data_IF_423637277462
#
_entry.id   IF_423637277462
#
_cell.length_a   1.000
_cell.length_b   1.000
_cell.length_c   1.000
_cell.angle_alpha   90.00
_cell.angle_beta   90.00
_cell.angle_gamma   90.00
#
_symmetry.space_group_name_H-M   'P 1'
#
loop_
_entity.id
_entity.type
_entity.pdbx_description
1 polymer ?
#
# COMPACT_ATOMS: atom_id res chain seq x y z
N UNK A 1 49.53 -20.22 14.52
CA UNK A 1 48.74 -20.94 15.01
C UNK A 1 48.27 -19.35 14.81
N UNK A 2 46.87 -19.45 14.37
CA UNK A 2 46.11 -18.29 14.23
C UNK A 2 45.24 -17.69 14.28
N UNK A 3 45.03 -16.25 15.47
CA UNK A 3 44.25 -15.49 16.15
C UNK A 3 42.98 -15.37 15.61
N UNK A 4 41.67 -16.00 16.21
CA UNK A 4 40.50 -15.71 15.62
C UNK A 4 39.90 -14.23 15.92
N UNK A 5 39.65 -13.07 14.79
CA UNK A 5 39.06 -11.65 15.16
C UNK A 5 37.71 -12.12 15.25
N UNK A 6 37.07 -12.01 16.05
CA UNK A 6 35.61 -12.06 16.54
C UNK A 6 35.16 -10.30 16.42
N UNK A 7 34.58 -10.22 14.97
CA UNK A 7 34.25 -8.45 14.50
C UNK A 7 32.83 -9.03 15.11
N UNK A 8 32.56 -8.61 16.61
CA UNK A 8 31.14 -8.24 16.29
C UNK A 8 31.00 -6.89 15.93
N UNK A 9 30.18 -6.72 15.20
CA UNK A 9 29.50 -5.57 14.09
C UNK A 9 28.28 -4.92 14.92
N UNK A 10 29.49 -4.00 15.70
CA UNK A 10 28.69 -3.14 16.54
C UNK A 10 27.67 -1.65 15.75
N UNK A 11 26.74 -2.28 14.88
CA UNK A 11 25.71 -1.16 14.37
C UNK A 11 25.64 -0.92 16.15
N UNK A 12 26.01 0.06 16.48
CA UNK A 12 25.66 0.87 17.66
C UNK A 12 25.18 1.96 16.89
N UNK A 13 24.03 2.34 16.96
CA UNK A 13 22.99 3.09 16.61
C UNK A 13 23.71 4.50 16.91
N UNK A 14 23.95 5.20 16.82
CA UNK A 14 24.05 6.45 17.22
C UNK A 14 23.10 7.13 16.60
N UNK A 15 21.83 7.14 16.96
CA UNK A 15 20.86 7.59 16.84
C UNK A 15 20.11 8.83 18.15
N UNK A 16 21.36 9.42 18.14
CA UNK A 16 21.47 10.91 19.09
C UNK A 16 21.45 11.94 17.48
N UNK A 17 20.03 12.40 17.86
CA UNK A 17 19.81 14.00 16.95
C UNK A 17 18.18 13.29 17.84
N UNK A 18 18.50 13.57 19.21
CA UNK A 18 17.24 14.58 19.67
C UNK A 18 17.12 15.74 19.66
N UNK A 19 16.24 15.98 18.39
CA UNK A 19 15.64 16.98 18.15
C UNK A 19 14.50 16.67 18.17
N UNK A 20 13.29 17.29 18.94
CA UNK A 20 12.19 17.14 19.72
C UNK A 20 10.88 17.20 17.61
N UNK A 21 11.19 16.05 17.01
CA UNK A 21 10.25 15.80 16.21
C UNK A 21 9.36 15.05 16.57
N UNK A 22 7.95 15.07 16.52
CA UNK A 22 7.16 13.93 16.35
C UNK A 22 7.27 12.86 15.79
N UNK A 23 6.60 12.06 15.74
CA UNK A 23 6.98 10.66 15.15
C UNK A 23 6.22 10.73 14.11
N UNK A 24 6.72 11.13 12.90
CA UNK A 24 6.81 11.56 11.40
C UNK A 24 6.76 10.09 10.52
N UNK A 25 6.90 9.05 10.73
CA UNK A 25 6.91 7.87 10.42
C UNK A 25 5.72 6.54 9.59
N UNK A 26 4.46 7.84 10.02
CA UNK A 26 3.35 6.82 9.83
C UNK A 26 2.92 6.70 8.33
N UNK A 27 2.70 5.66 7.45
CA UNK A 27 2.57 5.47 6.39
C UNK A 27 1.28 5.79 5.72
N UNK A 28 1.26 6.53 4.75
CA UNK A 28 -0.55 6.56 4.35
C UNK A 28 -0.93 5.87 3.11
N UNK A 29 -2.05 5.23 3.37
CA UNK A 29 -2.61 4.56 2.38
C UNK A 29 -2.58 4.83 1.05
N UNK A 30 -2.49 3.61 -0.03
CA UNK A 30 -2.54 4.62 -1.17
C UNK A 30 -3.97 5.06 -1.73
N UNK A 31 -5.14 5.20 -1.32
CA UNK A 31 -6.40 5.17 -1.10
C UNK A 31 -6.85 6.93 -0.23
N UNK A 32 -5.60 7.30 0.40
CA UNK A 32 -5.59 8.97 1.16
C UNK A 32 -6.04 9.53 -0.05
N UNK A 33 -7.35 11.03 0.83
CA UNK A 33 -6.87 11.73 0.11
C UNK A 33 -6.04 12.99 -0.37
N UNK A 34 -4.92 12.54 0.74
CA UNK A 34 -3.62 13.73 0.65
C UNK A 34 -3.05 13.28 -0.62
N UNK A 35 -2.85 12.20 -1.18
CA UNK A 35 -2.11 12.30 -2.62
C UNK A 35 -3.10 12.69 -3.67
N UNK A 36 -4.22 12.91 -3.70
CA UNK A 36 -5.07 13.76 -4.77
C UNK A 36 -5.12 15.12 -4.42
N UNK A 37 -5.51 15.72 -3.18
CA UNK A 37 -5.44 16.68 -2.39
C UNK A 37 -4.05 17.59 -2.83
N UNK A 38 -3.00 16.64 -2.56
CA UNK A 38 -1.29 17.50 -2.78
C UNK A 38 -1.33 17.56 -4.40
N UNK A 39 -1.30 16.57 -5.06
CA UNK A 39 -1.00 17.07 -6.47
C UNK A 39 -2.32 18.06 -6.87
N UNK A 40 -3.59 18.13 -6.41
CA UNK A 40 -4.19 19.08 -7.02
C UNK A 40 -3.71 20.80 -6.53
N UNK A 41 -3.17 20.98 -5.47
CA UNK A 41 -2.40 21.90 -4.61
C UNK A 41 -1.47 22.22 -5.87
N UNK A 42 -0.44 21.41 -6.13
CA UNK A 42 0.66 21.69 -7.04
C UNK A 42 0.41 22.26 -8.13
N UNK A 43 -0.52 21.03 -9.22
CA UNK A 43 -0.86 21.72 -10.16
C UNK A 43 -1.45 23.32 -10.40
N UNK A 44 -2.34 23.53 -9.38
CA UNK A 44 -3.23 24.99 -8.89
C UNK A 44 -1.77 26.04 -8.83
N UNK A 45 -0.64 26.15 -8.33
CA UNK A 45 0.50 26.69 -8.48
C UNK A 45 1.76 26.32 -9.47
N UNK A 46 0.94 25.66 -10.87
CA UNK A 46 1.98 25.34 -11.62
C UNK A 46 3.04 25.08 -11.29
N UNK A 47 3.38 24.10 -10.34
CA UNK A 47 4.15 23.02 -10.25
C UNK A 47 3.95 21.37 -10.93
N UNK A 48 5.40 20.92 -11.03
CA UNK A 48 5.26 19.57 -11.21
C UNK A 48 4.07 18.74 -10.31
N UNK A 49 3.95 17.40 -10.39
CA UNK A 49 3.45 16.55 -9.53
C UNK A 49 4.58 16.51 -8.66
N UNK A 50 4.01 15.75 -7.45
CA UNK A 50 4.58 15.87 -5.77
C UNK A 50 5.25 14.44 -6.76
N UNK A 51 6.19 14.01 -5.31
CA UNK A 51 6.60 12.47 -5.75
C UNK A 51 5.70 11.51 -6.38
N UNK A 52 5.92 10.70 -7.48
CA UNK A 52 5.40 9.47 -7.85
C UNK A 52 5.72 8.21 -7.15
N UNK A 53 6.22 8.50 -6.90
CA UNK A 53 6.44 6.62 -5.20
C UNK A 53 5.66 7.03 -3.96
N UNK A 54 4.87 6.09 -4.11
CA UNK A 54 4.09 5.96 -3.19
C UNK A 54 3.57 4.69 -2.19
N UNK A 55 3.54 4.17 -1.09
CA UNK A 55 3.20 5.27 -0.61
C UNK A 55 4.01 6.33 0.01
N UNK A 56 3.38 7.66 1.03
CA UNK A 56 4.55 8.57 1.85
C UNK A 56 4.49 8.41 3.02
N UNK A 57 5.53 8.82 3.32
CA UNK A 57 5.70 8.51 5.28
C UNK A 57 5.31 9.97 5.53
N UNK A 58 4.61 10.32 6.70
CA UNK A 58 4.36 11.53 7.37
C UNK A 58 5.42 12.66 7.24
N UNK A 59 6.83 12.55 7.28
CA UNK A 59 7.66 13.56 6.93
C UNK A 59 8.00 14.06 5.81
N UNK A 60 7.71 13.14 4.84
CA UNK A 60 7.66 13.15 3.59
C UNK A 60 6.36 13.55 3.07
N UNK A 61 5.44 13.55 3.44
CA UNK A 61 4.14 14.62 3.12
C UNK A 61 4.23 15.81 2.87
N UNK A 62 4.60 16.08 4.81
CA UNK A 62 4.83 17.70 5.36
C UNK A 62 5.75 18.16 4.28
N UNK A 63 7.13 17.78 4.28
CA UNK A 63 7.83 18.17 3.30
C UNK A 63 7.49 18.75 2.09
N UNK A 64 6.42 17.63 1.22
CA UNK A 64 6.05 18.28 0.21
C UNK A 64 4.96 19.42 0.68
N UNK A 65 4.22 19.72 1.28
CA UNK A 65 3.03 20.39 1.63
C UNK A 65 3.65 21.53 2.00
N UNK A 66 4.93 21.36 2.70
CA UNK A 66 5.76 22.77 2.80
C UNK A 66 5.96 23.81 1.68
N UNK A 67 6.30 23.27 0.55
CA UNK A 67 6.18 23.52 -0.85
C UNK A 67 5.66 24.49 -1.67
N UNK A 68 3.74 23.97 -1.09
CA UNK A 68 3.19 24.92 -1.66
C UNK A 68 3.52 26.34 -1.03
N UNK A 69 2.96 27.29 -1.68
CA UNK A 69 2.97 28.71 -1.19
C UNK A 69 1.72 29.49 -0.67
N UNK A 70 1.52 29.45 0.55
CA UNK A 70 0.52 29.35 1.09
C UNK A 70 0.26 31.24 0.98
N UNK A 71 0.71 32.20 0.49
CA UNK A 71 0.43 33.39 0.13
C UNK A 71 -0.17 33.33 -1.61
N UNK A 72 0.16 32.35 -1.81
CA UNK A 72 -0.61 32.28 -3.55
C UNK A 72 -1.95 31.47 -2.94
N UNK A 73 -2.19 30.80 -2.50
CA UNK A 73 -3.27 30.43 -2.08
C UNK A 73 -4.31 31.32 -2.35
N UNK A 74 -4.84 31.74 -3.66
CA UNK A 74 -6.35 32.87 -4.12
C UNK A 74 -7.66 32.71 -3.37
N UNK A 75 -8.27 31.42 -3.45
CA UNK A 75 -9.44 31.18 -3.54
C UNK A 75 -9.69 30.19 -2.05
N UNK A 76 -10.93 30.67 -1.76
CA UNK A 76 -11.21 29.82 -0.63
C UNK A 76 -11.06 28.57 -0.49
N UNK A 77 -11.44 27.79 -1.83
CA UNK A 77 -11.08 26.33 -1.78
C UNK A 77 -9.71 25.86 -1.80
N UNK A 78 -9.06 26.51 -2.30
CA UNK A 78 -7.75 26.13 -2.33
C UNK A 78 -6.90 26.22 -0.67
N UNK A 79 -7.69 27.59 0.27
CA UNK A 79 -7.05 27.29 1.50
C UNK A 79 -8.05 26.10 2.34
N UNK A 80 -9.02 25.85 1.76
CA UNK A 80 -9.52 24.42 2.49
C UNK A 80 -9.22 23.43 2.45
N UNK A 81 -8.75 23.15 0.74
CA UNK A 81 -8.23 22.07 0.77
C UNK A 81 -6.31 21.46 1.27
N UNK A 82 -5.58 22.89 1.38
CA UNK A 82 -4.43 23.08 2.25
C UNK A 82 -4.60 22.82 3.54
N UNK A 83 -5.77 23.33 4.51
CA UNK A 83 -5.97 23.14 5.62
C UNK A 83 -6.19 21.59 5.69
N UNK A 84 -7.39 20.63 4.94
CA UNK A 84 -8.27 19.43 4.84
C UNK A 84 -6.46 18.87 4.84
N UNK A 85 -5.26 18.74 4.01
CA UNK A 85 -4.45 18.36 4.33
C UNK A 85 -3.59 18.36 5.69
N UNK A 86 -3.57 19.34 6.20
CA UNK A 86 -2.81 19.69 7.61
C UNK A 86 -3.15 18.93 8.61
N UNK A 87 -4.80 18.90 8.50
CA UNK A 87 -5.26 17.72 9.40
C UNK A 87 -5.16 16.49 9.02
N UNK A 88 -5.16 16.37 8.03
CA UNK A 88 -4.83 14.11 7.95
C UNK A 88 -3.19 14.37 8.06
N UNK A 89 -2.42 15.50 8.37
CA UNK A 89 -0.65 14.94 8.52
C UNK A 89 -0.67 15.21 10.07
N UNK A 90 -1.77 15.51 10.80
CA UNK A 90 -1.90 15.93 12.14
C UNK A 90 -2.26 14.49 12.94
N UNK A 91 -1.45 13.62 13.68
CA UNK A 91 -1.48 12.10 14.00
C UNK A 91 -2.57 12.24 15.20
N UNK A 92 -3.72 11.81 15.44
CA UNK A 92 -4.67 11.38 16.07
C UNK A 92 -4.24 10.29 16.72
N UNK A 93 -3.73 10.82 17.66
CA UNK A 93 -3.36 9.25 18.65
C UNK A 93 -3.17 9.28 19.71
N UNK A 94 -3.71 8.42 20.56
CA UNK A 94 -3.85 7.94 22.15
C UNK A 94 -2.71 7.76 22.72
N UNK A 95 -2.33 7.69 24.13
CA UNK A 95 -0.88 7.53 24.24
C UNK A 95 -1.34 6.38 25.90
N UNK A 96 -0.90 5.35 25.63
CA UNK A 96 -0.62 4.40 26.94
C UNK A 96 0.44 4.33 27.51
N UNK A 97 1.21 4.88 28.62
CA UNK A 97 2.32 5.25 29.22
C UNK A 97 3.19 5.99 28.05
N UNK A 98 4.39 5.26 27.48
CA UNK A 98 5.06 5.54 26.56
C UNK A 98 4.75 5.37 24.41
N UNK A 99 3.87 4.79 25.15
CA UNK A 99 3.07 3.67 23.37
C UNK A 99 2.13 4.97 23.23
N UNK A 100 2.46 5.67 21.70
CA UNK A 100 1.28 5.97 21.47
C UNK A 100 0.70 5.24 20.59
N UNK A 101 -0.39 5.36 20.12
CA UNK A 101 -1.76 4.20 19.76
C UNK A 101 -3.48 4.51 18.73
N UNK A 102 -3.30 3.87 18.11
CA UNK A 102 -4.70 4.64 17.59
C UNK A 102 -5.07 3.09 17.15
N UNK A 103 -6.49 3.05 17.39
CA UNK A 103 -7.65 2.14 16.95
C UNK A 103 -8.56 1.99 16.02
N UNK A 104 -9.10 2.07 14.64
CA UNK A 104 -9.79 2.37 14.20
C UNK A 104 -11.08 1.22 13.93
N UNK A 105 -12.16 0.91 13.96
CA UNK A 105 -13.34 0.05 13.34
C UNK A 105 -14.00 0.40 12.58
N UNK A 106 -14.14 0.25 11.03
CA UNK A 106 -14.77 0.73 9.92
C UNK A 106 -15.43 -0.49 9.46
N UNK A 107 -16.82 -0.22 9.42
CA UNK A 107 -17.80 -1.35 9.03
C UNK A 107 -18.76 -0.61 7.60
N UNK A 108 -19.14 -1.61 6.56
CA UNK A 108 -19.22 -1.48 5.08
C UNK A 108 -20.29 -2.10 4.96
N UNK A 109 -21.35 -1.82 4.35
CA UNK A 109 -22.15 -2.67 3.90
C UNK A 109 -22.46 -2.19 2.36
N UNK A 110 -22.48 -3.10 1.59
CA UNK A 110 -22.70 -2.99 -0.35
C UNK A 110 -23.32 -3.94 -0.44
N UNK A 111 -24.14 -3.41 -1.65
CA UNK A 111 -25.08 -4.34 -1.90
C UNK A 111 -25.42 -4.26 -3.78
N UNK A 112 -25.35 -4.82 -4.44
CA UNK A 112 -25.32 -5.12 -6.06
C UNK A 112 -26.57 -5.80 -6.40
N UNK A 113 -27.48 -4.90 -7.73
CA UNK A 113 -28.86 -5.89 -8.03
C UNK A 113 -27.79 -5.74 -9.68
N UNK A 114 -28.42 -6.95 -9.89
CA UNK A 114 -27.92 -7.26 -11.74
C UNK A 114 -29.13 -7.91 -12.25
N UNK A 115 -28.94 -7.36 -13.77
CA UNK A 115 -30.52 -8.28 -14.39
C UNK A 115 -30.08 -9.08 -15.39
N UNK A 116 -29.11 -9.45 -15.85
CA UNK A 116 -28.37 -10.36 -16.35
C UNK A 116 -27.78 -11.60 -16.12
N UNK A 117 -28.34 -12.00 -15.51
CA UNK A 117 -27.80 -13.19 -14.82
C UNK A 117 -27.30 -14.69 -15.40
N UNK A 118 -27.01 -14.36 -17.11
CA UNK A 118 -26.09 -15.43 -18.05
C UNK A 118 -24.90 -14.69 -18.84
N UNK A 119 -24.94 -13.42 -18.83
CA UNK A 119 -24.10 -13.14 -20.34
C UNK A 119 -22.57 -12.72 -19.08
N UNK A 120 -23.01 -11.80 -18.11
CA UNK A 120 -21.97 -10.86 -17.03
C UNK A 120 -21.86 -11.12 -16.21
N UNK A 121 -21.44 -13.02 -16.10
CA UNK A 121 -21.51 -13.33 -14.51
C UNK A 121 -19.54 -13.43 -14.49
N UNK A 122 -18.49 -13.00 -15.04
CA UNK A 122 -17.14 -12.54 -14.45
C UNK A 122 -16.88 -11.72 -14.06
N UNK A 123 -15.96 -11.57 -13.39
CA UNK A 123 -15.35 -10.33 -12.58
C UNK A 123 -14.74 -9.48 -14.04
N UNK A 124 -14.34 -10.05 -15.21
CA UNK A 124 -13.74 -8.78 -16.54
C UNK A 124 -14.95 -8.68 -16.99
N UNK A 125 -16.19 -8.49 -16.73
CA UNK A 125 -17.43 -7.97 -17.17
C UNK A 125 -17.77 -6.79 -16.91
N UNK A 126 -17.35 -6.58 -16.05
CA UNK A 126 -17.74 -5.57 -14.12
C UNK A 126 -16.43 -4.78 -14.11
N UNK A 127 -16.76 -3.58 -14.52
CA UNK A 127 -15.77 -2.40 -14.08
C UNK A 127 -15.80 -2.26 -12.47
N UNK A 128 -16.26 -2.28 -11.66
CA UNK A 128 -16.05 -2.54 -10.01
C UNK A 128 -15.54 -3.94 -9.67
N UNK A 129 -14.61 -4.22 -9.88
CA UNK A 129 -13.66 -5.32 -9.49
C UNK A 129 -13.12 -5.70 -8.34
N UNK A 130 -12.88 -7.10 -8.04
CA UNK A 130 -12.27 -7.37 -6.58
C UNK A 130 -11.75 -6.77 -5.64
N UNK A 131 -10.71 -5.76 -6.66
CA UNK A 131 -9.94 -5.06 -5.50
C UNK A 131 -10.73 -3.63 -5.30
N UNK A 132 -11.44 -3.63 -6.18
CA UNK A 132 -12.62 -2.20 -5.11
C UNK A 132 -13.83 -2.96 -4.44
N UNK A 133 -13.99 -3.99 -4.34
CA UNK A 133 -15.20 -4.28 -3.09
C UNK A 133 -14.74 -4.16 -2.05
N UNK A 134 -15.98 -3.44 -0.87
CA UNK A 134 -14.78 -2.85 0.55
C UNK A 134 -15.29 -4.78 1.26
N UNK A 135 -14.09 -4.52 2.08
CA UNK A 135 -14.72 -5.57 3.15
C UNK A 135 -15.67 -5.23 3.78
N UNK A 136 -16.80 -5.94 4.83
CA UNK A 136 -17.74 -5.88 5.68
C UNK A 136 -17.44 -5.58 6.83
N UNK A 137 -16.37 -5.15 7.65
CA UNK A 137 -15.47 -4.83 8.37
C UNK A 137 -14.03 -4.93 8.76
N UNK A 138 -13.47 -3.46 8.79
CA UNK A 138 -11.72 -3.42 9.09
C UNK A 138 -11.63 -2.96 10.80
N UNK A 139 -10.75 -3.97 11.40
CA UNK A 139 -10.22 -3.03 12.74
C UNK A 139 -8.69 -3.05 12.44
N UNK A 140 -8.22 -1.92 12.35
CA UNK A 140 -6.92 -1.16 12.22
C UNK A 140 -6.41 -0.79 13.47
N UNK A 141 -4.65 -1.13 13.73
CA UNK A 141 -3.94 -0.79 14.79
C UNK A 141 -3.02 -0.04 14.07
N UNK A 142 -2.78 1.10 14.84
CA UNK A 142 -1.39 2.21 14.57
C UNK A 142 -1.01 2.49 15.47
N UNK A 143 0.52 2.27 15.85
CA UNK A 143 1.24 2.34 17.07
C UNK A 143 2.79 3.00 17.17
N UNK A 144 3.08 3.67 17.69
CA UNK A 144 4.14 4.74 17.87
C UNK A 144 5.41 4.20 19.25
N UNK A 145 5.77 3.42 19.26
CA UNK A 145 6.55 2.98 20.41
C UNK A 145 7.94 3.81 20.84
N UNK A 146 7.93 4.52 19.71
CA UNK A 146 9.14 5.30 20.22
C UNK A 146 9.43 6.63 18.47
N UNK A 147 10.17 7.64 18.95
CA UNK A 147 9.80 8.50 18.22
C UNK A 147 10.46 8.08 16.29
N UNK A 148 11.04 6.84 16.59
CA UNK A 148 11.87 6.95 15.09
C UNK A 148 11.01 5.05 14.31
N UNK A 149 9.61 5.01 15.02
CA UNK A 149 8.86 3.88 14.91
C UNK A 149 7.94 3.63 14.96
N UNK A 150 7.26 3.27 13.59
CA UNK A 150 5.77 3.44 13.21
C UNK A 150 5.31 1.79 12.91
N UNK A 151 4.15 1.26 13.51
CA UNK A 151 3.70 0.60 12.89
C UNK A 151 2.22 0.14 12.51
N UNK A 152 1.93 -0.77 11.94
CA UNK A 152 0.16 -0.97 11.21
C UNK A 152 0.10 -2.27 11.02
N UNK A 153 -0.98 -2.65 11.48
CA UNK A 153 -2.11 -4.06 11.28
C UNK A 153 -3.13 -3.71 11.42
N UNK A 154 -3.60 -4.60 10.35
CA UNK A 154 -5.17 -4.65 10.01
C UNK A 154 -5.89 -5.76 10.29
N UNK A 155 -7.01 -6.30 10.63
CA UNK A 155 -7.60 -7.07 10.33
C UNK A 155 -9.15 -7.01 9.32
N UNK A 156 -9.03 -7.54 8.43
CA UNK A 156 -10.65 -7.38 7.49
C UNK A 156 -11.01 -8.76 7.82
N UNK A 157 -12.51 -8.56 7.11
CA UNK A 157 -13.75 -9.38 7.80
C UNK A 157 -14.60 -9.04 6.19
N UNK A 158 -13.51 -10.18 5.15
CA UNK A 158 -14.46 -9.52 3.37
C UNK A 158 -14.48 -10.89 2.81
N UNK A 159 -15.17 -10.71 1.66
CA UNK A 159 -15.67 -12.16 0.93
C UNK A 159 -14.10 -12.04 0.05
N UNK A 160 -13.83 -13.91 -0.49
CA UNK A 160 -12.97 -13.97 -0.76
C UNK A 160 -13.12 -13.79 -2.40
N UNK A 161 -12.47 -14.38 -3.80
CA UNK A 161 -13.21 -13.92 -5.35
C UNK A 161 -14.02 -14.69 -5.60
N UNK A 162 -14.97 -14.97 -4.72
CA UNK A 162 -16.06 -15.86 -4.90
C UNK A 162 -15.90 -17.15 -5.37
N UNK A 163 -17.00 -18.23 -5.72
CA UNK A 163 -16.80 -19.43 -6.02
C UNK A 163 -16.82 -19.58 -7.81
N UNK A 164 -15.68 -20.04 -8.61
CA UNK A 164 -15.88 -20.15 -9.61
C UNK A 164 -16.66 -21.67 -10.02
N UNK A 165 -17.40 -21.72 -10.99
CA UNK A 165 -18.01 -23.00 -11.40
C UNK A 165 -17.59 -23.83 -11.67
N UNK A 166 -16.24 -23.60 -11.77
CA UNK A 166 -15.54 -25.14 -12.88
C UNK A 166 -14.20 -24.52 -12.29
N UNK A 167 -13.44 -25.16 -12.15
CA UNK A 167 -11.96 -25.32 -11.92
C UNK A 167 -11.30 -26.25 -13.33
N UNK A 168 -11.17 -25.04 -14.08
CA UNK A 168 -10.48 -25.20 -15.48
C UNK A 168 -8.99 -23.88 -15.64
N UNK A 169 -9.05 -24.42 -16.79
CA UNK A 169 -7.46 -23.84 -16.73
C UNK A 169 -7.28 -22.03 -17.46
N UNK A 170 -8.35 -21.78 -17.30
CA UNK A 170 -8.55 -20.24 -17.46
C UNK A 170 -8.13 -18.92 -16.04
N UNK A 171 -7.80 -18.54 -16.50
CA UNK A 171 -7.82 -17.09 -15.21
C UNK A 171 -8.81 -16.92 -14.41
N UNK A 172 -8.65 -16.87 -13.08
CA UNK A 172 -9.87 -16.80 -12.36
C UNK A 172 -10.83 -15.76 -12.63
N UNK A 173 -10.54 -14.55 -12.77
CA UNK A 173 -10.83 -13.27 -13.31
C UNK A 173 -12.07 -13.23 -14.65
N UNK A 174 -11.22 -14.31 -15.55
CA UNK A 174 -12.64 -14.73 -16.85
C UNK A 174 -13.30 -15.82 -16.43
N UNK A 175 -13.40 -16.54 -15.71
CA UNK A 175 -14.50 -17.40 -14.86
C UNK A 175 -15.84 -17.10 -14.42
N UNK A 176 -17.34 -17.40 -14.47
CA UNK A 176 -18.19 -17.52 -13.91
C UNK A 176 -18.19 -17.24 -12.67
N UNK A 177 -18.34 -16.47 -11.89
CA UNK A 177 -18.33 -16.95 -10.16
C UNK A 177 -19.42 -16.04 -9.51
N UNK A 178 -19.73 -16.59 -8.08
CA UNK A 178 -20.78 -16.42 -7.47
C UNK A 178 -20.79 -14.88 -6.86
N UNK A 179 -20.10 -14.17 -6.80
CA UNK A 179 -20.00 -12.19 -6.60
C UNK A 179 -20.33 -11.46 -8.07
N UNK A 180 -20.27 -12.45 -9.44
CA UNK A 180 -20.41 -11.10 -9.94
C UNK A 180 -21.54 -11.77 -11.18
N UNK A 181 -22.76 -11.19 -11.29
CA UNK A 181 -23.56 -10.87 -12.17
C UNK A 181 -24.78 -12.60 -12.27
N UNK A 182 -24.25 -13.68 -11.32
CA UNK A 182 -24.78 -14.76 -11.24
C UNK A 182 -26.12 -14.74 -10.77
N UNK A 183 -25.95 -13.90 -9.63
CA UNK A 183 -27.44 -13.69 -8.45
C UNK A 183 -27.52 -12.56 -9.26
N UNK A 184 -29.21 -12.04 -9.04
CA UNK A 184 -29.55 -10.97 -8.79
C UNK A 184 -29.17 -10.08 -8.22
N UNK A 185 -29.27 -10.51 -6.98
CA UNK A 185 -28.31 -9.96 -5.80
C UNK A 185 -27.20 -10.27 -5.14
N UNK A 186 -26.14 -8.99 -4.45
CA UNK A 186 -24.97 -9.51 -3.94
C UNK A 186 -24.91 -8.67 -3.03
N UNK A 187 -24.08 -9.01 -2.01
CA UNK A 187 -23.40 -8.13 -1.19
C UNK A 187 -21.89 -8.50 -0.87
N UNK A 188 -21.66 -7.64 0.15
CA UNK A 188 -20.34 -7.95 0.91
C UNK A 188 -20.70 -8.32 2.36
N UNK A 189 -21.94 -8.83 2.81
CA UNK A 189 -22.14 -9.40 4.15
C UNK A 189 -21.81 -10.89 4.14
N UNK A 190 -21.31 -11.31 5.11
CA UNK A 190 -20.91 -12.53 5.39
C UNK A 190 -22.18 -13.42 5.78
N UNK A 191 -22.30 -14.79 4.82
CA UNK A 191 -23.49 -15.77 5.08
C UNK A 191 -24.80 -15.38 4.56
N UNK A 192 -24.51 -13.98 4.40
CA UNK A 192 -26.09 -13.90 3.11
C UNK A 192 -25.72 -13.84 1.61
N UNK A 193 -26.62 -15.06 1.30
CA UNK A 193 -26.54 -15.42 -0.07
C UNK A 193 -26.34 -14.43 -0.89
N UNK A 194 -25.32 -14.69 -2.07
CA UNK A 194 -24.71 -15.52 -2.45
C UNK A 194 -23.61 -16.50 -1.50
N UNK A 195 -23.01 -15.07 -0.67
CA UNK A 195 -22.44 -15.51 0.15
C UNK A 195 -22.46 -16.30 1.40
N UNK A 196 -21.00 -17.60 2.10
CA UNK A 196 -21.19 -18.49 2.94
C UNK A 196 -20.09 -18.54 3.86
N UNK A 197 -19.36 -19.51 4.63
CA UNK A 197 -18.81 -19.51 5.70
C UNK A 197 -17.03 -19.53 4.58
N UNK A 198 -17.38 -20.43 3.58
CA UNK A 198 -16.36 -20.83 2.93
C UNK A 198 -15.81 -19.79 1.70
N UNK A 199 -16.73 -18.54 1.62
CA UNK A 199 -16.25 -17.42 0.91
C UNK A 199 -15.83 -16.52 1.70
N UNK A 200 -15.51 -16.50 3.05
CA UNK A 200 -14.40 -15.65 4.06
C UNK A 200 -12.77 -15.87 3.10
N UNK A 201 -12.64 -14.61 3.07
CA UNK A 201 -11.18 -14.32 2.32
C UNK A 201 -9.82 -14.70 3.91
N UNK A 202 -9.24 -15.62 3.67
CA UNK A 202 -7.97 -16.12 4.37
C UNK A 202 -6.49 -15.51 4.33
N UNK A 203 -6.38 -14.54 3.32
CA UNK A 203 -5.60 -13.59 2.73
C UNK A 203 -5.28 -12.76 3.73
N UNK A 204 -5.56 -12.22 4.59
CA UNK A 204 -5.73 -11.45 5.48
C UNK A 204 -3.75 -11.51 6.14
N UNK A 205 -3.38 -10.17 6.80
CA UNK A 205 -4.01 -9.44 6.49
C UNK A 205 -3.26 -8.61 5.12
N UNK A 206 -4.10 -7.44 4.99
CA UNK A 206 -3.93 -7.06 3.86
C UNK A 206 -2.40 -6.12 3.54
N UNK A 207 -2.70 -5.41 4.75
CA UNK A 207 -1.80 -4.07 5.15
C UNK A 207 -1.18 -4.90 6.61
N UNK A 208 -0.13 -4.82 6.62
CA UNK A 208 0.74 -4.98 7.85
C UNK A 208 1.97 -4.72 7.90
N UNK A 209 2.63 -3.61 8.02
CA UNK A 209 3.93 -3.55 8.22
C UNK A 209 4.47 -2.73 9.75
N UNK A 210 6.01 -2.39 9.28
CA UNK A 210 6.85 -1.54 10.32
C UNK A 210 7.77 -0.67 9.23
N UNK A 211 7.33 0.96 10.15
CA UNK A 211 8.30 1.83 9.36
C UNK A 211 9.36 2.74 10.14
N UNK A 212 10.53 2.85 9.91
CA UNK A 212 11.60 3.16 10.73
C UNK A 212 11.95 4.03 10.14
N UNK A 213 12.15 4.87 10.85
CA UNK A 213 13.40 6.56 10.07
C UNK A 213 13.03 7.51 10.81
N UNK A 214 13.74 8.78 10.01
CA UNK A 214 14.44 10.29 11.00
C UNK A 214 13.89 11.27 9.48
N UNK A 215 14.03 12.33 10.03
CA UNK A 215 14.21 13.47 8.68
C UNK A 215 15.00 12.68 7.53
N UNK A 216 14.54 12.72 6.40
CA UNK A 216 15.13 12.42 5.20
C UNK A 216 15.22 11.08 4.71
N UNK A 217 14.64 10.33 5.54
CA UNK A 217 15.29 8.80 5.05
C UNK A 217 13.92 8.28 5.98
N UNK A 218 13.35 6.93 5.60
CA UNK A 218 12.44 6.08 5.70
C UNK A 218 12.92 4.51 5.38
N UNK A 219 12.86 3.58 6.24
CA UNK A 219 12.61 2.33 5.83
C UNK A 219 11.33 1.15 5.95
N UNK A 220 10.69 0.50 5.34
CA UNK A 220 9.66 -0.03 5.41
C UNK A 220 9.64 -1.63 5.12
N UNK A 221 9.45 -2.11 6.10
CA UNK A 221 9.48 -3.90 5.81
C UNK A 221 7.65 -4.03 5.87
N UNK A 222 7.59 -5.13 5.03
CA UNK A 222 6.66 -6.07 5.28
C UNK A 222 5.15 -6.32 4.14
N UNK A 223 3.72 -5.92 4.41
CA UNK A 223 2.48 -5.85 3.51
C UNK A 223 2.33 -4.50 3.01
N UNK A 224 2.10 -3.68 2.03
CA UNK A 224 0.88 -3.21 1.49
C UNK A 224 1.05 -2.80 -0.36
N UNK A 225 0.01 -2.06 -0.53
CA UNK A 225 0.08 -1.42 -2.02
C UNK A 225 1.02 -0.50 -2.18
N UNK A 226 1.71 -0.92 -3.13
CA UNK A 226 2.41 0.22 -4.10
C UNK A 226 2.28 1.14 -5.04
N UNK A 227 2.67 1.97 -5.64
CA UNK A 227 2.50 2.99 -6.73
C UNK A 227 3.79 3.36 -7.36
N UNK A 228 4.36 3.44 -8.85
CA UNK A 228 5.36 4.27 -9.13
C UNK A 228 5.01 4.57 -10.35
N UNK A 229 4.56 6.12 -10.34
CA UNK A 229 3.98 6.28 -11.43
C UNK A 229 2.81 7.38 -11.24
N UNK A 230 2.55 8.34 -12.71
CA UNK A 230 1.67 9.40 -12.67
C UNK A 230 -0.04 8.59 -13.15
N UNK A 231 0.15 7.23 -13.55
CA UNK A 231 -1.02 7.11 -14.22
C UNK A 231 -2.01 6.42 -13.14
N UNK A 232 -3.58 6.78 -13.85
CA UNK A 232 -4.12 6.74 -13.08
C UNK A 232 -5.12 5.43 -13.15
N UNK A 233 -5.20 4.70 -14.19
CA UNK A 233 -5.68 3.41 -14.43
C UNK A 233 -4.46 2.28 -14.10
N UNK A 234 -3.27 2.72 -13.98
CA UNK A 234 -2.30 1.87 -13.45
C UNK A 234 -0.78 1.91 -13.77
N UNK A 235 0.09 1.65 -12.98
CA UNK A 235 1.57 2.12 -13.64
C UNK A 235 2.01 0.84 -14.27
N UNK A 236 3.44 1.31 -15.40
CA UNK A 236 3.98 0.25 -16.27
C UNK A 236 4.88 -0.56 -15.20
N UNK A 237 5.09 -0.43 -14.13
CA UNK A 237 6.57 -1.09 -13.18
C UNK A 237 6.28 -1.46 -12.27
N UNK A 238 5.40 -0.65 -11.12
CA UNK A 238 4.91 -0.95 -10.01
C UNK A 238 3.55 -0.03 -9.73
N UNK A 239 2.51 -1.55 -9.49
CA UNK A 239 1.36 -0.58 -9.54
C UNK A 239 0.19 -1.23 -8.58
N UNK A 240 -0.59 -0.12 -8.29
CA UNK A 240 -1.42 -0.42 -6.46
C UNK A 240 -2.70 -1.86 -7.52
N UNK A 241 -2.64 -2.69 -8.43
CA UNK A 241 -3.58 -3.38 -9.09
C UNK A 241 -3.52 -4.96 -8.40
N UNK A 242 -2.19 -5.08 -7.59
CA UNK A 242 -2.13 -6.22 -7.22
C UNK A 242 -2.61 -5.82 -5.25
N UNK A 243 -3.30 -6.76 -4.61
CA UNK A 243 -4.24 -6.80 -3.55
C UNK A 243 -2.92 -6.44 -2.33
N UNK A 244 -1.43 -7.02 -2.51
CA UNK A 244 -0.66 -5.92 -1.78
C UNK A 244 0.74 -6.65 -2.43
N UNK A 245 1.67 -5.81 -1.92
CA UNK A 245 3.47 -6.72 -2.02
C UNK A 245 3.75 -6.87 -0.81
N UNK A 246 4.53 -8.04 -0.93
CA UNK A 246 6.07 -8.05 0.18
C UNK A 246 6.90 -7.12 0.02
N UNK A 247 7.32 -7.03 0.73
CA UNK A 247 8.58 -5.77 0.73
C UNK A 247 9.44 -5.06 1.42
N UNK A 248 11.02 -5.13 0.98
CA UNK A 248 11.41 -3.82 2.32
C UNK A 248 11.57 -2.71 0.96
N UNK A 249 11.26 -1.43 1.52
CA UNK A 249 11.58 -0.58 0.63
C UNK A 249 12.36 0.28 1.65
N UNK A 250 13.00 1.47 1.24
CA UNK A 250 13.98 2.19 1.95
C UNK A 250 13.92 3.35 0.89
N UNK A 251 13.75 4.95 1.25
CA UNK A 251 13.59 5.84 0.26
C UNK A 251 14.37 6.75 1.57
N UNK A 252 14.80 7.54 0.68
CA UNK A 252 15.85 9.00 1.14
C UNK A 252 14.73 9.80 0.14
N UNK A 253 15.16 11.24 0.54
CA UNK A 253 14.19 12.49 0.18
C UNK A 253 14.71 13.78 0.30
N UNK A 254 15.36 14.65 -0.47
CA UNK A 254 15.61 15.94 -0.04
C UNK A 254 14.76 17.19 -1.39
N UNK A 255 15.20 17.81 -1.05
CA UNK A 255 15.25 19.26 -1.62
C UNK A 255 14.31 19.50 -3.23
N UNK A 256 15.46 18.49 -3.92
CA UNK A 256 15.56 18.18 -5.04
C UNK A 256 15.82 17.15 -5.79
N UNK A 257 15.65 16.25 -4.93
CA UNK A 257 16.18 14.86 -5.46
C UNK A 257 15.58 14.21 -4.26
N UNK A 258 15.11 12.95 -4.90
CA UNK A 258 14.54 11.81 -3.70
C UNK A 258 14.84 10.48 -4.87
N UNK A 259 15.61 9.25 -3.77
CA UNK A 259 15.98 8.04 -3.57
C UNK A 259 14.96 7.06 -3.22
N UNK A 260 14.43 6.22 -4.23
CA UNK A 260 13.51 4.88 -3.53
C UNK A 260 14.04 3.33 -4.03
N UNK A 261 14.73 2.69 -3.17
CA UNK A 261 14.68 1.17 -3.20
C UNK A 261 13.77 0.18 -2.84
N UNK A 262 13.62 -0.21 -3.79
CA UNK A 262 12.61 -1.04 -3.60
C UNK A 262 12.20 -2.86 -3.55
N UNK A 263 12.47 -3.58 -2.67
CA UNK A 263 12.66 -5.34 -2.86
C UNK A 263 11.31 -5.68 -2.81
N UNK A 264 10.53 -6.34 -3.81
CA UNK A 264 9.13 -7.30 -3.48
C UNK A 264 9.51 -8.58 -3.67
N UNK A 265 8.72 -9.21 -2.79
CA UNK A 265 8.96 -10.88 -2.58
C UNK A 265 7.60 -11.63 -3.36
N UNK A 266 7.50 -12.45 -3.97
CA UNK A 266 6.64 -13.26 -4.95
C UNK A 266 7.02 -14.20 -4.54
N UNK A 267 5.89 -15.07 -4.38
CA UNK A 267 6.35 -16.98 -4.13
C UNK A 267 6.03 -17.51 -5.92
N UNK A 268 6.40 -18.39 -5.42
CA UNK A 268 6.30 -19.15 -7.20
C UNK A 268 5.12 -19.49 -7.81
N UNK A 269 4.94 -19.32 -9.32
CA UNK A 269 3.70 -19.05 -9.89
C UNK A 269 3.39 -20.56 -9.75
N UNK A 270 4.46 -22.06 -9.55
CA UNK A 270 4.08 -23.41 -10.46
C UNK A 270 3.01 -23.79 -8.75
N UNK A 271 2.90 -23.21 -7.74
CA UNK A 271 2.14 -23.61 -6.96
C UNK A 271 0.70 -24.53 -7.34
N UNK A 272 0.26 -24.62 -8.19
CA UNK A 272 -1.14 -25.19 -9.04
C UNK A 272 -0.57 -26.48 -10.03
N UNK A 273 0.73 -26.73 -10.16
CA UNK A 273 0.80 -27.93 -10.79
C UNK A 273 1.03 -28.83 -10.53
N UNK A 274 1.15 -28.90 -9.02
CA UNK A 274 1.04 -30.20 -8.70
C UNK A 274 -0.01 -31.10 -8.22
N UNK A 275 -0.81 -32.38 -9.04
CA UNK A 275 -1.72 -32.93 -8.29
C UNK A 275 -1.83 -34.03 -7.01
N UNK A 276 -0.02 -33.75 -6.54
CA UNK A 276 0.19 -35.22 -5.23
C UNK A 276 1.23 -34.10 -4.88
N UNK A 277 0.88 -32.87 -4.26
CA UNK A 277 1.75 -32.57 -2.54
C UNK A 277 1.16 -33.49 -1.59
N UNK A 278 1.80 -34.92 -1.29
CA UNK A 278 2.18 -35.37 -0.42
C UNK A 278 3.33 -34.74 0.89
N UNK A 279 2.92 -34.37 2.06
CA UNK A 279 3.52 -34.04 3.05
C UNK A 279 4.42 -32.87 2.86
N UNK A 280 5.29 -32.52 1.89
CA UNK A 280 6.31 -31.54 1.71
C UNK A 280 5.99 -30.64 0.75
N UNK A 281 4.74 -29.85 0.89
CA UNK A 281 4.54 -28.90 0.12
C UNK A 281 5.30 -27.57 0.59
N UNK A 282 5.89 -27.43 1.42
CA UNK A 282 6.65 -26.28 2.09
C UNK A 282 8.25 -26.02 1.83
N UNK A 283 8.71 -27.39 1.51
CA UNK A 283 10.20 -27.70 0.81
C UNK A 283 10.38 -26.85 -0.52
N UNK A 284 9.08 -27.30 -1.29
CA UNK A 284 8.72 -26.93 -3.02
C UNK A 284 8.36 -25.51 -2.77
N UNK A 285 8.04 -25.00 -2.07
CA UNK A 285 7.60 -23.33 -1.94
C UNK A 285 9.10 -22.79 -1.44
N UNK A 286 10.33 -22.91 -1.28
CA UNK A 286 11.62 -22.56 -0.81
C UNK A 286 12.33 -22.85 -2.03
N UNK A 287 12.47 -23.10 -2.94
CA UNK A 287 13.20 -23.34 -4.27
C UNK A 287 12.78 -22.18 -5.90
N UNK A 288 11.82 -21.28 -5.03
CA UNK A 288 11.11 -20.31 -6.07
C UNK A 288 10.62 -18.97 -5.79
N UNK A 289 11.19 -18.45 -5.00
CA UNK A 289 10.78 -17.06 -4.78
C UNK A 289 11.68 -16.19 -5.43
N UNK A 290 10.68 -15.43 -6.07
CA UNK A 290 11.27 -14.46 -7.31
C UNK A 290 11.20 -12.96 -6.37
N UNK A 291 12.39 -12.23 -6.36
CA UNK A 291 13.23 -10.89 -5.71
C UNK A 291 12.90 -9.80 -7.29
N UNK A 292 11.79 -9.08 -7.24
CA UNK A 292 11.38 -7.95 -7.65
C UNK A 292 12.78 -6.94 -7.15
N UNK A 293 13.65 -6.30 -7.39
CA UNK A 293 14.46 -5.46 -7.15
C UNK A 293 14.71 -4.24 -8.23
N UNK A 294 14.02 -2.79 -7.88
CA UNK A 294 13.82 -1.75 -8.56
C UNK A 294 14.60 -0.46 -7.88
N UNK A 295 14.91 0.43 -8.34
CA UNK A 295 15.48 1.39 -8.24
C UNK A 295 14.90 2.91 -8.97
N UNK A 296 14.54 3.97 -8.24
CA UNK A 296 13.97 4.89 -8.47
C UNK A 296 14.89 6.06 -8.08
N UNK A 297 14.86 6.75 -9.10
CA UNK A 297 15.86 8.20 -9.07
C UNK A 297 14.71 9.09 -9.06
N UNK A 298 14.24 10.66 -8.47
CA UNK A 298 13.27 11.63 -9.03
C UNK A 298 13.87 13.01 -8.41
N UNK A 299 13.98 13.48 -9.48
CA UNK A 299 14.56 14.96 -9.57
C UNK A 299 13.75 16.06 -9.80
N UNK A 300 13.56 17.52 -9.26
CA UNK A 300 13.10 18.34 -9.24
C UNK A 300 14.04 19.79 -9.67
N UNK A 301 13.16 20.17 -11.08
CA UNK A 301 14.39 21.21 -11.38
C UNK A 301 13.52 22.03 -11.67
N UNK A 302 14.10 23.47 -11.78
CA UNK A 302 13.38 25.16 -12.25
C UNK A 302 12.24 24.93 -11.44
N UNK A 303 12.68 25.87 -9.52
CA UNK A 303 11.49 25.53 -8.69
C UNK A 303 10.04 24.47 -8.97
N UNK A 304 10.49 23.35 -8.70
CA UNK A 304 9.26 22.15 -8.96
C UNK A 304 8.52 22.33 -10.33
N UNK A 305 8.98 23.36 -11.52
CA UNK A 305 8.21 23.21 -12.62
C UNK A 305 8.30 22.26 -13.33
N UNK A 306 9.38 21.46 -13.14
CA UNK A 306 9.75 20.17 -13.78
C UNK A 306 10.23 19.07 -13.13
N UNK A 307 9.70 17.92 -13.50
CA UNK A 307 9.95 16.86 -12.46
C UNK A 307 10.52 15.33 -13.16
N UNK A 308 11.38 15.13 -12.89
CA UNK A 308 11.76 13.76 -13.73
C UNK A 308 12.23 13.12 -12.85
N UNK A 309 11.81 11.27 -13.18
CA UNK A 309 11.78 10.30 -12.66
C UNK A 309 12.11 9.16 -13.78
N UNK A 310 13.36 8.71 -13.19
CA UNK A 310 14.00 7.12 -13.80
C UNK A 310 13.81 6.07 -12.72
N UNK A 311 13.73 4.80 -13.43
CA UNK A 311 13.12 3.71 -12.51
C UNK A 311 13.66 2.67 -13.35
N UNK A 312 14.89 1.62 -13.09
CA UNK A 312 15.34 0.27 -13.42
C UNK A 312 14.73 -0.76 -12.22
N UNK A 313 14.28 -1.97 -12.88
CA UNK A 313 14.25 -2.63 -12.65
C UNK A 313 14.60 -4.03 -12.63
N UNK A 314 14.92 -5.51 -11.77
CA UNK A 314 15.32 -6.58 -12.39
C UNK A 314 14.67 -7.23 -11.51
N UNK A 315 13.82 -8.75 -11.89
CA UNK A 315 13.81 -9.55 -11.56
C UNK A 315 14.78 -11.42 -11.18
N UNK A 316 14.90 -10.78 -9.87
CA UNK A 316 16.05 -12.49 -9.75
C UNK A 316 15.27 -13.58 -9.59
N UNK A 317 15.58 -14.80 -9.53
CA UNK A 317 15.47 -16.21 -9.31
C UNK A 317 16.32 -16.79 -8.71
#
# INVERSE_FOLDING_TARGET
MRSKSTIVLCIVLTLEASLFAGNLQKVHPLDSPLYRNLATLYILQGKALPSTSLPYNEDEAKRLLERIDRTKLASHAERVLYEAILEELEPNRKQAGNLGYDMDLTLTGELYAHTNTSDFNAEQDWTYGYGERKSLGTLSFETWPVNSFYSYFELSLMNNFGVLDQFETRLPNGQPNTLYGKSPFTTNIIMVAPNALNTIDLNFPYRAFVSLGSEHWNLQVGRDKLSWGAGKSGNLMVSNTMPYQQFGRFTTGFDRFKYTLLSSFYTHPQIYTIINAGANAQDLLGDGIKMFLAHRVEFRFLQDKLGLAISESMMYQ
#
